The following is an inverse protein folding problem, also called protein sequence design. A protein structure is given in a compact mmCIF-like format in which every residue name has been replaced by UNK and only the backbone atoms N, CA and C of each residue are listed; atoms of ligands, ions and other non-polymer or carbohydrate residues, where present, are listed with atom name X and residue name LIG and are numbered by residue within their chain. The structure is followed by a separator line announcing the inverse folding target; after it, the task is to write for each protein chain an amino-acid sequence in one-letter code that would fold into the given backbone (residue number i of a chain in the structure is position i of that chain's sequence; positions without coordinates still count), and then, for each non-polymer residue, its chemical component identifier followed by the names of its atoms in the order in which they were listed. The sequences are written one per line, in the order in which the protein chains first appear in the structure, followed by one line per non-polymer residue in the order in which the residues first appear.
data_IF_655483836305
#
_entry.id   IF_655483836305
#
_cell.length_a   1.000
_cell.length_b   1.000
_cell.length_c   1.000
_cell.angle_alpha   90.00
_cell.angle_beta   90.00
_cell.angle_gamma   90.00
#
_symmetry.space_group_name_H-M   'P 1'
#
loop_
_entity.id
_entity.type
_entity.pdbx_description
1 polymer ?
#
# COMPACT_ATOMS: atom_id res chain seq x y z
N UNK A 1 16.32 22.90 10.93
CA UNK A 1 15.91 22.60 10.45
C UNK A 1 16.57 21.23 9.94
N UNK A 2 16.08 20.69 10.16
CA UNK A 2 17.35 18.76 9.71
C UNK A 2 16.78 18.26 8.37
N UNK A 3 17.63 17.86 7.83
CA UNK A 3 17.64 17.44 6.15
C UNK A 3 16.44 16.71 6.23
N UNK A 4 15.56 16.31 6.87
CA UNK A 4 14.68 15.24 6.52
C UNK A 4 13.34 16.01 5.85
N UNK A 5 13.03 17.40 5.79
CA UNK A 5 12.37 18.17 5.96
C UNK A 5 12.71 19.18 4.66
N UNK A 6 13.43 19.19 3.60
CA UNK A 6 13.62 20.28 2.93
C UNK A 6 12.68 19.85 1.43
N UNK A 7 12.93 20.50 0.41
CA UNK A 7 11.60 20.85 -0.72
C UNK A 7 11.87 19.54 -1.46
N UNK A 8 12.42 18.66 -2.14
CA UNK A 8 12.76 17.28 -2.32
C UNK A 8 11.79 16.44 -1.76
N UNK A 9 12.07 16.17 -0.34
CA UNK A 9 11.43 15.84 0.40
C UNK A 9 9.90 15.31 0.32
N UNK A 10 9.74 16.97 0.44
CA UNK A 10 7.80 17.18 0.54
C UNK A 10 8.03 17.10 -1.19
N UNK A 11 8.22 17.36 -2.06
CA UNK A 11 7.87 17.39 -3.24
C UNK A 11 7.28 16.05 -4.27
N UNK A 12 7.76 14.46 -3.11
CA UNK A 12 7.74 13.11 -3.41
C UNK A 12 6.74 12.39 -2.14
N UNK A 13 6.86 13.38 -1.19
CA UNK A 13 6.43 13.02 0.24
C UNK A 13 4.78 13.31 0.35
N UNK A 14 4.53 14.38 -0.03
CA UNK A 14 3.44 14.80 0.00
C UNK A 14 2.11 14.06 -0.70
N UNK A 15 2.73 14.24 -2.39
CA UNK A 15 2.00 13.36 -2.99
C UNK A 15 1.66 11.60 -2.85
N UNK A 16 2.91 11.24 -2.54
CA UNK A 16 2.52 9.95 -1.62
C UNK A 16 1.57 9.82 -0.57
N UNK A 17 1.73 10.65 0.73
CA UNK A 17 0.46 11.04 1.52
C UNK A 17 -1.22 10.82 1.01
N UNK A 18 -1.04 12.06 -0.20
CA UNK A 18 -2.63 12.18 -0.67
C UNK A 18 -2.34 11.05 -1.37
N UNK A 19 -2.24 10.27 -2.33
CA UNK A 19 -2.64 9.21 -2.57
C UNK A 19 -3.35 8.23 -1.63
N UNK A 20 -2.30 7.79 -1.04
CA UNK A 20 -2.39 6.66 0.14
C UNK A 20 -3.83 7.42 0.70
N UNK A 21 -4.03 8.47 1.23
CA UNK A 21 -4.71 8.96 1.85
C UNK A 21 -6.52 8.57 0.77
N UNK A 22 -6.02 8.87 -0.09
CA UNK A 22 -7.35 8.65 -1.31
C UNK A 22 -7.65 7.32 -1.67
N UNK A 23 -6.58 6.05 -1.31
CA UNK A 23 -7.03 4.89 -1.45
C UNK A 23 -7.56 4.23 -0.35
N UNK A 24 -7.22 4.90 0.50
CA UNK A 24 -7.79 4.22 2.53
C UNK A 24 -9.10 5.05 2.24
N UNK A 25 -9.69 6.20 1.45
CA UNK A 25 -10.91 6.56 1.41
C UNK A 25 -11.79 5.98 0.64
N UNK A 26 -11.28 4.80 -0.75
CA UNK A 26 -12.16 3.80 -1.72
C UNK A 26 -11.63 3.67 -3.12
N UNK A 27 -10.44 4.63 -3.17
CA UNK A 27 -9.76 4.73 -4.39
C UNK A 27 -8.65 3.44 -4.47
N UNK A 28 -8.99 2.53 -4.40
CA UNK A 28 -8.11 1.19 -4.41
C UNK A 28 -7.30 1.07 -5.60
N UNK A 29 -6.03 0.63 -5.56
CA UNK A 29 -4.76 0.74 -6.13
C UNK A 29 -4.14 2.02 -6.19
N UNK A 30 -4.45 3.54 -5.80
CA UNK A 30 -3.59 4.96 -5.69
C UNK A 30 -2.68 4.08 -4.70
N UNK A 31 -3.08 3.91 -3.64
CA UNK A 31 -1.78 3.62 -2.37
C UNK A 31 -0.58 2.85 -2.77
N UNK A 32 -0.83 1.84 -3.97
CA UNK A 32 0.34 1.35 -4.00
C UNK A 32 1.52 2.54 -4.47
N UNK A 33 1.24 3.41 -5.79
CA UNK A 33 2.23 4.43 -5.90
C UNK A 33 2.73 5.29 -4.34
N UNK A 34 2.27 5.31 -3.15
CA UNK A 34 2.34 5.67 -2.25
C UNK A 34 4.54 5.68 -1.77
N UNK A 35 4.72 4.14 -2.00
CA UNK A 35 5.93 3.61 -1.09
C UNK A 35 6.88 4.38 -1.90
N UNK A 36 6.98 4.08 -3.24
CA UNK A 36 7.42 4.01 -4.17
C UNK A 36 7.96 5.60 -4.54
N UNK A 37 7.17 6.47 -4.51
CA UNK A 37 7.46 7.92 -4.20
C UNK A 37 8.08 8.58 -2.84
N UNK A 38 8.04 7.76 -1.93
CA UNK A 38 8.02 7.97 -0.61
C UNK A 38 9.51 7.69 -0.57
N UNK A 39 9.74 6.55 -1.08
CA UNK A 39 11.20 6.17 -1.30
C UNK A 39 12.48 6.85 -1.88
N UNK A 40 11.58 7.38 -3.07
CA UNK A 40 12.44 8.28 -3.79
C UNK A 40 12.30 9.62 -3.40
N UNK A 41 11.90 10.13 -2.07
CA UNK A 41 12.31 11.31 -1.09
C UNK A 41 13.22 10.78 -0.50
N UNK A 42 13.36 9.70 0.23
CA UNK A 42 14.08 9.35 1.51
C UNK A 42 15.29 8.23 0.79
N UNK A 43 15.26 7.79 -0.54
CA UNK A 43 16.18 7.19 -1.07
C UNK A 43 16.69 6.04 0.22
N UNK A 44 15.83 5.39 0.53
CA UNK A 44 15.74 4.33 1.85
C UNK A 44 14.34 4.02 1.92
N UNK A 45 14.07 2.96 1.35
CA UNK A 45 13.08 1.66 0.91
C UNK A 45 12.17 1.59 2.37
N UNK A 46 12.82 0.93 3.41
CA UNK A 46 12.39 0.72 4.86
C UNK A 46 12.31 1.67 5.60
N UNK A 47 12.93 2.96 5.45
CA UNK A 47 12.95 4.43 6.26
C UNK A 47 11.34 5.05 5.19
N UNK A 48 11.06 4.63 4.57
CA UNK A 48 10.14 5.01 3.63
C UNK A 48 9.24 4.57 3.91
N UNK A 49 8.73 2.95 4.31
CA UNK A 49 7.70 2.30 4.60
C UNK A 49 7.17 2.55 6.04
N UNK A 50 8.69 2.86 7.17
CA UNK A 50 8.19 3.43 8.42
C UNK A 50 8.09 5.10 8.57
N UNK A 51 8.30 5.83 7.99
CA UNK A 51 7.24 6.74 7.96
C UNK A 51 5.70 6.67 7.55
N UNK A 52 5.47 6.04 6.60
CA UNK A 52 4.20 6.31 6.04
C UNK A 52 3.45 4.81 7.09
N UNK A 53 3.72 3.68 7.57
CA UNK A 53 3.41 3.11 8.90
C UNK A 53 2.50 3.76 9.75
N UNK A 54 2.81 4.84 10.71
CA UNK A 54 2.33 5.45 11.51
C UNK A 54 0.83 6.86 10.75
N UNK A 55 1.44 6.46 9.94
CA UNK A 55 0.74 7.88 8.79
C UNK A 55 -0.88 6.67 8.46
N UNK A 56 -0.29 5.61 8.22
CA UNK A 56 -1.20 4.44 7.33
C UNK A 56 -2.53 4.51 8.92
N UNK A 57 -1.56 3.93 9.75
CA UNK A 57 -2.83 3.86 11.25
C UNK A 57 -3.75 4.45 11.33
N UNK A 58 -3.38 5.61 11.33
CA UNK A 58 -4.44 6.97 11.30
C UNK A 58 -5.16 6.76 10.57
N UNK A 59 -4.91 7.19 9.20
CA UNK A 59 -5.60 7.10 8.20
C UNK A 59 -6.66 5.64 8.44
N UNK A 60 -6.20 4.15 8.46
CA UNK A 60 -7.04 3.47 9.02
C UNK A 60 -8.37 3.53 9.54
N UNK A 61 -7.94 4.40 10.84
CA UNK A 61 -8.83 4.71 11.61
C UNK A 61 -9.92 5.27 11.04
N UNK A 62 -9.78 6.52 10.01
CA UNK A 62 -10.67 6.96 9.12
C UNK A 62 -11.41 6.27 8.22
N UNK A 63 -10.97 5.39 7.60
CA UNK A 63 -11.76 4.07 6.38
C UNK A 63 -12.33 3.46 7.51
N UNK A 64 -11.96 3.10 8.73
CA UNK A 64 -12.67 2.20 9.50
C UNK A 64 -13.67 2.50 9.94
N UNK A 65 -13.76 3.89 10.25
CA UNK A 65 -14.87 4.31 11.26
C UNK A 65 -15.92 5.21 9.76
N UNK A 66 -15.36 5.26 8.94
CA UNK A 66 -16.11 5.18 7.69
C UNK A 66 -17.35 4.16 7.04
N UNK A 67 -16.66 2.94 7.20
CA UNK A 67 -17.27 1.76 6.85
C UNK A 67 -17.81 1.16 8.00
N UNK A 68 -17.81 0.62 8.93
CA UNK A 68 -17.71 -0.02 9.94
C UNK A 68 -18.81 -1.16 9.98
N UNK A 69 -19.75 -0.75 9.18
CA UNK A 69 -20.95 -1.54 9.47
C UNK A 69 -21.19 -2.07 7.67
N UNK A 70 -20.16 -2.22 6.63
CA UNK A 70 -19.99 -2.56 5.95
C UNK A 70 -18.77 -3.65 5.31
N UNK A 71 -19.03 -4.28 5.96
CA UNK A 71 -17.50 -5.34 5.54
C UNK A 71 -18.17 -7.00 5.55
N UNK A 72 -17.40 -8.03 5.26
CA UNK A 72 -17.28 -9.20 4.72
C UNK A 72 -16.19 -10.25 5.77
N UNK A 73 -17.03 -10.98 6.64
CA UNK A 73 -15.85 -11.33 7.97
C UNK A 73 -15.43 -12.47 7.24
N UNK A 74 -15.89 -13.29 6.48
CA UNK A 74 -15.63 -14.04 5.42
C UNK A 74 -14.45 -14.34 4.41
N UNK A 75 -14.65 -13.43 3.92
CA UNK A 75 -13.39 -12.67 3.32
C UNK A 75 -12.51 -12.57 4.30
N UNK A 76 -12.26 -11.59 5.57
CA UNK A 76 -11.34 -11.41 6.51
C UNK A 76 -10.78 -12.54 6.98
N UNK A 77 -11.50 -13.60 7.54
CA UNK A 77 -11.06 -15.35 8.16
C UNK A 77 -10.63 -15.81 7.07
N UNK A 78 -10.96 -15.74 5.95
CA UNK A 78 -10.07 -16.34 4.17
C UNK A 78 -8.33 -16.05 4.30
N UNK A 79 -8.17 -14.42 4.11
CA UNK A 79 -7.23 -13.99 4.05
C UNK A 79 -6.30 -13.66 4.96
N UNK A 80 -6.58 -13.52 6.68
CA UNK A 80 -5.90 -12.73 7.44
C UNK A 80 -4.39 -13.37 7.74
N UNK A 81 -5.23 -14.76 8.02
CA UNK A 81 -3.99 -15.98 8.37
C UNK A 81 -3.30 -15.79 7.57
N UNK A 82 -3.21 -15.94 6.26
CA UNK A 82 -2.26 -16.06 5.26
C UNK A 82 -1.36 -14.23 5.26
N UNK A 83 -2.26 -13.82 5.35
CA UNK A 83 -1.58 -12.24 5.36
C UNK A 83 -0.92 -12.43 6.51
N UNK A 84 -0.90 -12.28 7.93
CA UNK A 84 0.08 -12.38 8.83
C UNK A 84 0.97 -13.50 8.83
N UNK A 85 1.16 -14.30 7.91
CA UNK A 85 2.42 -15.46 7.55
C UNK A 85 2.94 -14.75 6.32
N UNK A 86 2.40 -14.04 5.81
CA UNK A 86 3.13 -13.26 4.62
C UNK A 86 4.32 -12.25 5.19
N UNK A 87 3.02 -11.61 5.81
CA UNK A 87 3.97 -10.48 6.92
C UNK A 87 5.44 -10.40 7.97
N UNK A 88 5.36 -12.14 7.94
CA UNK A 88 6.46 -12.53 8.65
C UNK A 88 8.03 -12.89 7.66
N UNK A 89 7.45 -13.45 6.99
CA UNK A 89 8.06 -13.93 5.70
C UNK A 89 8.62 -12.69 4.75
N UNK A 90 7.98 -11.59 5.04
CA UNK A 90 8.71 -10.35 4.73
C UNK A 90 9.01 -9.59 5.24
N UNK A 91 9.20 -9.57 6.78
CA UNK A 91 9.35 -9.30 8.07
C UNK A 91 11.24 -10.29 7.72
N UNK A 92 11.14 -11.36 7.97
CA UNK A 92 12.60 -12.01 7.60
C UNK A 92 13.29 -11.70 6.55
N UNK A 93 12.90 -11.30 5.28
CA UNK A 93 13.41 -11.50 4.22
C UNK A 93 14.41 -10.13 4.10
N UNK A 94 13.05 -8.81 4.47
CA UNK A 94 13.79 -7.63 4.88
C UNK A 94 14.96 -7.10 5.65
N UNK A 95 15.12 -7.96 6.69
CA UNK A 95 16.16 -7.96 7.40
C UNK A 95 17.47 -8.94 7.37
N UNK A 96 17.17 -9.92 6.53
CA UNK A 96 18.41 -10.64 6.08
C UNK A 96 18.94 -9.89 4.44
N UNK A 97 18.35 -9.10 4.02
CA UNK A 97 18.96 -8.81 2.68
C UNK A 97 19.30 -7.00 2.80
N UNK A 98 20.26 -6.68 1.95
CA UNK A 98 20.68 -5.26 1.56
C UNK A 98 19.86 -4.61 1.37
N UNK A 99 19.45 -2.98 1.64
CA UNK A 99 18.49 -2.36 1.14
C UNK A 99 18.12 -1.97 -0.14
N UNK A 100 19.40 -1.96 -0.89
CA UNK A 100 19.76 -2.14 -2.44
C UNK A 100 18.78 -3.36 -2.69
N UNK A 101 18.51 -4.19 -2.42
CA UNK A 101 17.82 -5.59 -2.90
C UNK A 101 16.30 -5.07 -2.20
N UNK A 102 16.31 -4.58 -1.16
CA UNK A 102 14.92 -3.99 -1.08
C UNK A 102 14.49 -3.01 -2.12
N UNK A 103 15.19 -1.76 -2.23
CA UNK A 103 14.93 -1.31 -3.24
C UNK A 103 14.63 -1.72 -4.88
N UNK A 104 15.69 -2.58 -4.91
CA UNK A 104 14.86 -3.91 -6.29
C UNK A 104 13.62 -4.32 -6.47
N UNK A 105 13.34 -4.99 -5.11
CA UNK A 105 12.37 -5.48 -4.87
C UNK A 105 10.94 -4.38 -5.24
N UNK A 106 10.96 -3.32 -4.31
CA UNK A 106 9.92 -2.43 -4.61
C UNK A 106 9.78 -2.13 -5.71
N UNK A 107 10.83 -1.61 -6.34
CA UNK A 107 11.04 -1.01 -8.63
C UNK A 107 10.09 -2.74 -8.83
N UNK A 108 10.66 -3.37 -8.80
CA UNK A 108 10.24 -5.11 -9.60
C UNK A 108 8.44 -4.87 -9.33
N UNK A 109 8.09 -4.74 -8.51
CA UNK A 109 6.50 -4.86 -7.63
C UNK A 109 5.94 -3.81 -8.20
N UNK A 110 6.48 -2.38 -8.21
CA UNK A 110 5.96 -1.00 -8.96
C UNK A 110 5.40 -1.64 -10.25
N UNK A 111 6.22 -2.06 -10.86
CA UNK A 111 6.33 -2.43 -12.79
C UNK A 111 5.64 -3.31 -12.76
N UNK A 112 6.12 -4.06 -12.18
CA UNK A 112 4.95 -5.99 -12.25
C UNK A 112 3.52 -5.19 -11.95
N UNK A 113 2.78 -4.32 -10.82
CA UNK A 113 1.54 -4.04 -10.82
C UNK A 113 1.15 -2.68 -11.45
N UNK A 114 1.79 -1.95 -11.62
CA UNK A 114 1.60 -1.01 -12.68
C UNK A 114 1.30 -1.58 -14.26
N UNK A 115 1.88 -2.34 -14.57
CA UNK A 115 1.12 -3.04 -15.85
C UNK A 115 0.75 -4.04 -16.00
N UNK A 116 0.20 -4.75 -14.88
CA UNK A 116 -1.02 -5.34 -14.63
C UNK A 116 -2.15 -4.87 -14.44
N UNK A 117 -2.04 -3.31 -13.64
CA UNK A 117 -3.56 -2.88 -13.61
C UNK A 117 -3.38 -2.11 -15.48
N UNK A 118 -2.73 -1.61 -15.81
CA UNK A 118 -3.09 -0.90 -17.55
C UNK A 118 -3.53 -2.29 -18.34
N UNK A 119 -2.98 -3.39 -18.14
CA UNK A 119 -3.80 -4.24 -19.14
C UNK A 119 -4.96 -5.15 -18.38
N UNK A 120 -5.37 -4.98 -17.14
CA UNK A 120 -6.33 -4.95 -16.48
C UNK A 120 -7.56 -4.66 -16.97
N UNK A 121 -6.82 -3.17 -17.29
CA UNK A 121 -8.31 -1.93 -17.84
C UNK A 121 -8.49 -2.11 -18.92
N UNK A 122 -7.49 -2.63 -19.66
CA UNK A 122 -7.50 -2.52 -21.21
C UNK A 122 -8.48 -4.02 -21.58
N UNK A 123 -9.20 -4.95 -20.44
CA UNK A 123 -9.72 -5.83 -20.79
C UNK A 123 -9.25 -7.34 -20.53
N UNK A 124 -8.00 -7.11 -19.74
CA UNK A 124 -7.29 -8.32 -19.59
C UNK A 124 -7.73 -8.68 -18.55
N UNK A 125 -7.97 -10.38 -17.89
CA UNK A 125 -8.22 -10.71 -16.57
C UNK A 125 -7.42 -11.70 -16.30
N UNK A 126 -6.23 -11.32 -15.35
CA UNK A 126 -6.00 -12.25 -14.39
C UNK A 126 -6.72 -12.07 -12.77
N UNK A 127 -7.69 -13.14 -12.36
CA UNK A 127 -8.53 -13.06 -11.71
C UNK A 127 -8.45 -14.74 -10.52
N UNK A 128 -8.59 -14.90 -9.28
CA UNK A 128 -8.97 -15.90 -8.86
C UNK A 128 -10.60 -16.39 -9.09
N UNK A 129 -10.91 -17.25 -9.05
CA UNK A 129 -12.62 -17.41 -9.40
C UNK A 129 -13.46 -16.97 -8.10
N UNK A 130 -14.20 -16.43 -8.59
CA UNK A 130 -15.86 -16.18 -7.34
C UNK A 130 -15.70 -17.55 -6.48
N UNK A 131 -16.05 -19.03 -7.06
CA UNK A 131 -15.76 -19.69 -6.06
C UNK A 131 -14.48 -20.50 -6.21
N UNK A 132 -13.55 -19.83 -5.56
CA UNK A 132 -12.28 -20.43 -5.55
C UNK A 132 -12.34 -20.78 -3.97
N UNK A 133 -11.51 -21.95 -3.41
CA UNK A 133 -12.16 -22.40 -1.76
C UNK A 133 -10.86 -21.39 -0.95
N UNK A 134 -11.61 -21.56 0.72
CA UNK A 134 -10.62 -20.27 1.23
C UNK A 134 -9.26 -20.03 1.17
N UNK A 135 -8.52 -21.69 1.13
CA UNK A 135 -7.32 -21.23 0.81
C UNK A 135 -6.38 -20.98 0.37
N UNK A 136 -7.32 -20.36 -1.11
CA UNK A 136 -6.72 -19.48 -2.38
C UNK A 136 -6.90 -17.98 -1.61
N UNK A 137 -7.66 -18.03 -0.87
CA UNK A 137 -7.35 -16.56 -0.63
C UNK A 137 -6.22 -16.97 0.78
N UNK A 138 -6.29 -17.50 1.54
CA UNK A 138 -4.67 -17.67 2.18
C UNK A 138 -3.60 -17.41 1.97
N UNK A 139 -3.50 -17.99 0.34
CA UNK A 139 -2.67 -18.06 -0.09
C UNK A 139 -2.23 -16.45 -0.84
N UNK A 140 -3.67 -15.98 -1.50
CA UNK A 140 -3.50 -14.67 -1.89
C UNK A 140 -3.10 -13.42 -0.14
N UNK A 141 -3.79 -14.16 0.36
CA UNK A 141 -3.24 -13.31 2.14
C UNK A 141 -1.86 -13.57 2.15
N UNK A 142 -0.86 -14.63 1.87
CA UNK A 142 0.68 -14.76 2.02
C UNK A 142 1.39 -13.43 1.25
N UNK A 143 0.94 -13.57 -0.18
CA UNK A 143 1.12 -12.54 -0.92
C UNK A 143 0.82 -10.93 -0.88
N UNK A 144 -0.29 -11.09 -0.33
CA UNK A 144 -1.00 -9.38 0.50
C UNK A 144 -0.09 -8.84 1.43
N UNK A 145 0.16 -9.71 2.36
CA UNK A 145 1.15 -9.53 3.82
C UNK A 145 2.44 -9.57 3.49
N UNK A 146 3.10 -10.16 2.64
CA UNK A 146 4.57 -10.12 2.09
C UNK A 146 4.65 -8.74 1.64
N UNK A 147 3.73 -8.50 0.16
CA UNK A 147 3.95 -7.25 -0.48
C UNK A 147 4.21 -5.65 0.39
N UNK A 148 2.79 -5.97 1.04
CA UNK A 148 2.51 -5.49 2.23
C UNK A 148 3.50 -4.93 2.81
N UNK A 149 4.54 -6.02 3.42
CA UNK A 149 5.27 -5.72 4.72
C UNK A 149 6.64 -4.92 3.93
N UNK A 150 6.69 -4.98 2.46
CA UNK A 150 8.46 -4.53 2.11
C UNK A 150 8.18 -3.54 1.13
N UNK A 151 6.38 -3.22 0.72
CA UNK A 151 6.39 -1.76 -0.03
C UNK A 151 4.94 -1.30 0.02
N UNK A 152 4.27 -1.69 1.16
CA UNK A 152 2.64 -1.33 1.49
C UNK A 152 1.73 -1.52 -0.02
N UNK A 153 2.44 -2.43 -0.53
CA UNK A 153 1.48 -3.10 -2.19
C UNK A 153 0.91 -4.04 -1.57
N UNK A 154 0.15 -4.14 -0.14
CA UNK A 154 -0.85 -5.39 -0.70
C UNK A 154 -2.08 -5.09 -0.96
N UNK A 155 -2.07 -4.16 -1.72
CA UNK A 155 -3.57 -3.84 -2.48
C UNK A 155 -4.05 -4.77 -3.90
N UNK A 156 -3.06 -4.96 -4.45
CA UNK A 156 -3.29 -5.45 -5.84
C UNK A 156 -3.51 -7.21 -5.65
N UNK A 157 -2.34 -8.22 -4.83
CA UNK A 157 -3.54 -9.16 -4.41
C UNK A 157 -4.72 -9.50 -3.86
N UNK A 158 -4.78 -8.88 -3.21
CA UNK A 158 -5.93 -8.61 -2.26
C UNK A 158 -7.16 -8.38 -3.35
N UNK A 159 -7.12 -7.36 -4.08
CA UNK A 159 -8.21 -7.09 -5.06
C UNK A 159 -8.27 -8.51 -6.07
N UNK A 160 -6.97 -9.01 -6.34
CA UNK A 160 -7.05 -9.83 -7.52
C UNK A 160 -8.21 -11.24 -6.91
N UNK A 161 -7.90 -11.18 -6.00
CA UNK A 161 -9.05 -12.51 -4.84
C UNK A 161 -10.20 -11.95 -4.77
N UNK A 162 -10.37 -10.68 -4.17
CA UNK A 162 -11.56 -9.87 -3.79
C UNK A 162 -12.87 -9.41 -4.76
N UNK A 163 -12.10 -8.96 -6.04
CA UNK A 163 -13.10 -8.29 -6.67
C UNK A 163 -13.88 -9.59 -7.63
N UNK A 164 -13.04 -10.29 -7.70
CA UNK A 164 -14.21 -10.71 -8.62
C UNK A 164 -15.53 -11.83 -7.74
N UNK A 165 -15.33 -11.29 -6.76
CA UNK A 165 -16.43 -11.56 -5.56
C UNK A 165 -17.66 -10.94 -5.93
N UNK A 166 -17.59 -9.98 -6.95
CA UNK A 166 -18.54 -8.54 -6.74
C UNK A 166 -19.63 -8.37 -5.96
N UNK A 167 -18.48 -8.04 -4.66
CA UNK A 167 -19.10 -7.05 -3.33
C UNK A 167 -19.65 -5.86 -3.77
N UNK A 168 -20.87 -5.14 -2.86
CA UNK A 168 -21.33 -3.82 -3.05
C UNK A 168 -19.88 -3.04 -2.37
N UNK A 169 -19.62 -1.76 -3.26
CA UNK A 169 -18.99 -1.05 -3.35
C UNK A 169 -18.59 -0.67 -1.73
N UNK A 170 -19.42 -0.65 -0.67
CA UNK A 170 -19.29 0.06 0.78
C UNK A 170 -18.79 -1.17 1.51
N UNK A 171 -19.43 -2.41 0.84
CA UNK A 171 -18.80 -3.66 1.39
C UNK A 171 -17.14 -3.99 0.90
N UNK A 172 -17.00 -4.01 -0.13
CA UNK A 172 -15.80 -4.03 -0.85
C UNK A 172 -15.09 -3.28 -0.07
N UNK A 173 -15.22 -1.51 0.20
CA UNK A 173 -14.24 -0.87 0.83
C UNK A 173 -13.85 -1.15 2.68
N UNK A 174 -15.23 -1.38 2.96
CA UNK A 174 -14.88 -1.43 4.44
C UNK A 174 -14.31 -2.59 4.75
N UNK A 175 -14.48 -4.31 3.86
CA UNK A 175 -13.31 -5.32 4.49
C UNK A 175 -12.11 -4.74 3.82
N UNK A 176 -11.64 -3.94 3.12
CA UNK A 176 -10.45 -3.48 2.54
C UNK A 176 -10.05 -2.21 3.96
N UNK A 177 -10.77 -2.07 4.32
CA UNK A 177 -10.18 -1.09 5.16
C UNK A 177 -9.85 -1.78 6.62
N UNK A 178 -11.00 -2.27 7.14
CA UNK A 178 -10.44 -3.67 8.21
C UNK A 178 -9.49 -4.32 7.91
N UNK A 179 -9.38 -4.88 6.71
CA UNK A 179 -8.52 -5.65 6.33
C UNK A 179 -6.92 -5.16 6.29
N UNK A 180 -6.47 -4.00 5.84
CA UNK A 180 -5.01 -3.36 5.73
C UNK A 180 -5.16 -2.49 7.23
N UNK A 181 -6.79 -2.29 7.88
CA UNK A 181 -5.55 -1.77 9.60
C UNK A 181 -5.57 -2.88 9.99
N UNK A 182 -5.76 -3.86 10.35
CA UNK A 182 -5.15 -5.42 10.87
C UNK A 182 -3.67 -5.44 10.55
N UNK A 183 -3.82 -5.47 9.31
CA UNK A 183 -2.31 -5.68 8.49
C UNK A 183 -1.27 -4.74 8.96
N UNK A 184 -1.56 -3.43 9.12
CA UNK A 184 -0.65 -2.52 9.53
C UNK A 184 -0.58 -2.45 10.83
N UNK A 185 -1.48 -2.95 11.65
CA UNK A 185 -0.91 -2.88 13.40
C UNK A 185 -0.06 -4.27 13.68
N UNK A 186 -0.60 -5.95 12.79
CA UNK A 186 0.82 -6.97 12.77
C UNK A 186 2.00 -5.98 12.35
N UNK A 187 2.45 -5.26 11.50
CA UNK A 187 3.70 -5.11 10.71
C UNK A 187 4.31 -4.15 11.79
N UNK A 188 3.51 -3.50 12.72
CA UNK A 188 3.74 -2.17 14.31
C UNK A 188 5.52 -3.18 14.45
N UNK A 189 5.60 -4.17 15.09
CA UNK A 189 5.95 -5.40 16.01
C UNK A 189 7.40 -5.45 15.32
N UNK A 190 7.32 -5.57 13.75
CA UNK A 190 8.29 -5.48 12.98
C UNK A 190 9.61 -4.39 12.48
N UNK A 191 8.62 -3.29 12.64
CA UNK A 191 9.20 -2.31 11.97
C UNK A 191 9.60 -1.40 13.44
N UNK A 192 9.36 -1.79 14.49
CA UNK A 192 9.80 -1.63 16.13
C UNK A 192 11.28 -2.83 16.15
N UNK A 193 11.03 -3.96 15.67
CA UNK A 193 12.14 -4.36 15.68
C UNK A 193 13.41 -4.32 14.35
N UNK A 194 13.01 -3.56 13.63
CA UNK A 194 13.96 -2.93 13.09
C UNK A 194 14.36 -1.73 12.84
N UNK A 195 13.67 -1.07 14.27
CA UNK A 195 15.13 -0.24 15.07
C UNK A 195 13.83 1.45 14.13
N UNK A 196 13.33 1.32 12.90
CA UNK A 196 12.65 2.26 12.29
C UNK A 196 11.98 3.61 13.21
N UNK A 197 11.86 3.51 14.21
CA UNK A 197 11.02 4.51 14.88
C UNK A 197 11.57 5.22 15.64
N UNK A 198 12.79 5.92 14.27
CA UNK A 198 13.26 7.34 14.82
C UNK A 198 12.72 8.66 15.21
N UNK A 199 13.43 9.45 15.89
CA UNK A 199 13.04 10.70 15.80
C UNK A 199 12.55 11.20 14.75
N UNK A 200 14.00 11.13 13.65
CA UNK A 200 13.31 12.01 12.56
C UNK A 200 12.15 11.64 11.51
N UNK A 201 11.68 9.93 11.64
CA UNK A 201 10.93 9.20 10.90
C UNK A 201 9.53 9.80 11.65
N UNK A 202 10.03 10.25 13.22
CA UNK A 202 8.46 10.68 13.83
C UNK A 202 7.91 12.33 13.49
N UNK A 203 9.58 12.74 13.36
CA UNK A 203 8.57 14.22 12.40
C UNK A 203 8.38 14.40 11.27
N UNK A 204 8.50 13.45 10.66
CA UNK A 204 8.39 13.69 9.17
C UNK A 204 6.74 12.65 8.85
N UNK A 205 6.40 11.98 9.81
CA UNK A 205 5.31 11.63 9.97
C UNK A 205 4.43 12.50 10.17
N UNK A 206 4.82 13.58 11.56
CA UNK A 206 3.78 14.56 12.15
C UNK A 206 3.81 15.82 11.37
N UNK A 207 4.31 15.83 10.71
CA UNK A 207 4.61 16.78 9.62
C UNK A 207 3.45 16.58 8.12
N UNK A 208 3.51 15.44 7.90
CA UNK A 208 2.53 15.01 7.13
C UNK A 208 1.21 14.44 7.02
N UNK A 209 1.30 14.35 8.61
CA UNK A 209 -0.22 13.57 9.37
C UNK A 209 -1.02 14.74 8.77
N UNK A 210 -1.12 16.22 9.18
CA UNK A 210 -2.86 16.94 8.91
C UNK A 210 -2.46 16.56 7.12
N UNK A 211 -1.87 16.13 6.28
CA UNK A 211 -2.56 16.62 5.22
C UNK A 211 -2.74 14.89 4.79
N UNK A 212 -2.23 13.73 5.30
CA UNK A 212 -2.60 12.18 4.96
C UNK A 212 -4.32 11.97 5.52
N UNK A 213 -4.66 12.66 6.68
CA UNK A 213 -6.04 12.86 7.18
C UNK A 213 -6.75 13.91 5.79
N UNK A 214 -6.48 14.94 5.59
CA UNK A 214 -7.77 15.52 5.01
C UNK A 214 -7.67 14.60 3.78
N UNK A 215 -6.22 14.04 3.28
CA UNK A 215 -6.71 13.19 1.89
C UNK A 215 -7.42 12.03 1.92
N UNK A 216 -7.50 11.58 3.17
CA UNK A 216 -8.19 10.31 3.63
C UNK A 216 -9.98 10.62 3.63
N UNK A 217 -10.32 11.73 4.27
CA UNK A 217 -11.53 12.67 4.64
C UNK A 217 -12.14 13.09 2.48
N UNK A 218 -10.89 13.22 2.23
CA UNK A 218 -11.65 13.65 0.87
C UNK A 218 -11.41 12.27 0.07
N UNK A 219 -11.00 11.44 0.14
CA UNK A 219 -11.27 10.11 -0.13
C UNK A 219 -12.67 9.38 -0.26
N UNK A 220 -12.68 9.63 1.03
CA UNK A 220 -14.78 9.08 1.56
C UNK A 220 -15.66 10.07 0.79
N UNK A 221 -15.21 11.12 0.52
CA UNK A 221 -16.33 11.83 -0.17
C UNK A 221 -16.27 11.62 -1.53
N UNK A 222 -14.89 11.46 -1.73
CA UNK A 222 -15.23 11.59 -3.49
C UNK A 222 -15.54 10.24 -4.40
N UNK A 223 -15.41 9.22 -3.54
CA UNK A 223 -15.21 7.51 -4.02
C UNK A 223 -16.83 7.07 -4.74
N UNK A 224 -17.43 8.34 -3.71
CA UNK A 224 -19.04 7.90 -3.90
C UNK A 224 -19.39 9.28 -5.65
N UNK A 225 -18.42 10.04 -5.57
CA UNK A 225 -19.05 10.77 -6.57
C UNK A 225 -18.21 10.85 -8.15
N UNK A 226 -16.94 9.96 -8.18
CA UNK A 226 -16.15 10.51 -9.34
C UNK A 226 -16.24 9.39 -9.85
N UNK A 227 -15.73 8.98 -11.20
CA UNK A 227 -15.26 8.25 -11.92
C UNK A 227 -14.01 8.72 -12.71
N UNK A 228 -12.67 8.06 -12.15
CA UNK A 228 -11.73 8.06 -12.01
C UNK A 228 -10.75 7.37 -12.84
N UNK A 229 -11.67 6.95 -14.42
CA UNK A 229 -10.68 5.68 -15.00
C UNK A 229 -9.76 6.56 -15.69
N UNK A 230 -9.38 7.85 -16.18
CA UNK A 230 -8.31 8.48 -16.87
C UNK A 230 -6.86 8.63 -15.63
N UNK A 231 -7.52 9.13 -14.50
CA UNK A 231 -6.69 9.36 -13.44
C UNK A 231 -6.25 7.85 -12.77
N UNK A 232 -6.55 7.15 -12.87
CA UNK A 232 -5.79 5.71 -12.81
C UNK A 232 -4.37 5.43 -13.63
N UNK A 233 -5.25 5.51 -14.59
CA UNK A 233 -4.33 5.51 -15.89
C UNK A 233 -2.75 5.81 -15.91
N UNK A 234 -3.07 7.21 -15.36
CA UNK A 234 -2.00 8.12 -15.09
C UNK A 234 -1.21 7.71 -13.89
N UNK A 235 -1.28 7.23 -12.87
CA UNK A 235 -0.93 6.65 -11.52
C UNK A 235 -0.14 5.51 -12.33
N UNK A 236 -0.90 4.95 -12.89
CA UNK A 236 -0.49 3.31 -12.62
C UNK A 236 1.17 3.37 -13.76
N UNK A 237 1.06 4.95 -14.82
CA UNK A 237 2.26 5.31 -15.61
C UNK A 237 3.13 5.37 -14.61
N UNK A 238 3.07 6.39 -14.01
CA UNK A 238 3.43 7.42 -12.88
C UNK A 238 4.41 6.12 -11.94
N UNK A 239 3.44 4.91 -11.59
CA UNK A 239 4.01 3.72 -10.39
C UNK A 239 5.08 3.34 -11.58
N UNK A 240 4.98 2.70 -12.71
CA UNK A 240 5.90 1.95 -13.47
C UNK A 240 7.30 2.94 -13.76
N UNK A 241 6.91 4.24 -13.91
CA UNK A 241 8.07 5.27 -14.07
C UNK A 241 9.01 5.63 -12.46
N UNK A 242 8.44 5.41 -11.67
CA UNK A 242 8.84 5.60 -10.30
C UNK A 242 9.77 3.66 -10.05
N UNK A 243 9.01 2.96 -10.36
CA UNK A 243 9.32 1.26 -10.67
C UNK A 243 10.58 0.63 -10.73
N UNK A 244 10.48 1.77 -12.23
CA UNK A 244 11.89 1.82 -13.23
C UNK A 244 13.14 2.11 -12.35
N UNK A 245 13.25 3.40 -12.13
CA UNK A 245 13.88 4.05 -11.15
C UNK A 245 14.47 3.35 -9.95
N UNK A 246 13.79 3.17 -9.20
CA UNK A 246 13.63 2.34 -7.83
C UNK A 246 14.72 0.87 -8.34
N UNK A 247 14.80 0.18 -9.42
CA UNK A 247 15.13 -0.71 -9.40
C UNK A 247 16.54 -0.42 -10.30
N UNK A 248 16.59 0.24 -11.04
CA UNK A 248 17.67 0.82 -11.35
C UNK A 248 18.59 0.92 -10.39
N UNK A 249 18.22 2.06 -9.20
CA UNK A 249 19.04 2.33 -8.47
C UNK A 249 19.32 1.46 -7.39
N UNK A 250 18.88 0.34 -6.86
CA UNK A 250 18.73 -0.60 -6.13
C UNK A 250 19.59 -1.56 -7.21
N UNK A 251 19.69 -2.15 -8.56
CA UNK A 251 20.53 -2.41 -8.66
C UNK A 251 22.28 -2.14 -9.15
N UNK A 252 22.25 -0.54 -8.89
CA UNK A 252 23.38 0.17 -9.13
C UNK A 252 23.90 0.22 -10.24
N UNK A 253 22.53 0.34 -11.69
CA UNK A 253 22.71 0.75 -12.72
C UNK A 253 22.48 2.24 -13.10
N UNK A 254 21.76 2.72 -12.11
CA UNK A 254 21.32 4.25 -12.29
C UNK A 254 22.10 5.41 -11.78
#
# INVERSE_FOLDING_TARGET
MSAALDLHFLLFASPAVILVGLAKGGFSGLGALGTPLMALATDEPVKAAAILLPILLVQDVVGVAAFRRSWDGSILAAMLPGAVAGVGLGYVLAAAVSADAVMAALGAVSILFGAYRLWAERGGRIAASSSSPRWVGSLFGVITGFTSQIAHAGGPPFQMWVMPRKLDRDVFVGTSAIFFAVLNWVKVPAYVALGEFTRDNAIATAVLLPVAVLASLAGVKLVRRVAMERFYTIVYVLMIVAGVKLLLDGTGIG
#
